data_IF_460543233763
#
_entry.id   IF_460543233763
#
_cell.length_a   1.000
_cell.length_b   1.000
_cell.length_c   1.000
_cell.angle_alpha   90.00
_cell.angle_beta   90.00
_cell.angle_gamma   90.00
#
_symmetry.space_group_name_H-M   'P 1'
#
loop_
_entity.id
_entity.type
_entity.pdbx_description
1 polymer ?
#
# COMPACT_ATOMS: atom_id res chain seq x y z
N UNK A 1 29.02 -10.77 0.38
CA UNK A 1 27.42 -10.84 0.95
C UNK A 1 26.66 -11.34 0.01
N UNK A 2 25.82 -12.50 0.08
CA UNK A 2 24.80 -13.01 -0.53
C UNK A 2 23.78 -12.63 -0.51
N UNK A 3 23.16 -11.81 -1.46
CA UNK A 3 21.25 -11.67 -0.83
C UNK A 3 20.36 -12.62 -1.20
N UNK A 4 20.03 -12.87 0.19
CA UNK A 4 19.13 -14.40 0.39
C UNK A 4 17.90 -13.55 -0.47
N UNK A 5 17.53 -13.73 -1.66
CA UNK A 5 16.09 -13.73 -1.69
C UNK A 5 15.16 -14.46 -1.01
N UNK A 6 14.26 -13.94 -0.50
CA UNK A 6 13.14 -14.88 0.23
C UNK A 6 12.21 -15.04 -1.11
N UNK A 7 12.03 -16.30 -1.50
CA UNK A 7 11.64 -16.31 -2.30
C UNK A 7 9.80 -16.68 -1.45
N UNK A 8 9.22 -16.15 -1.59
CA UNK A 8 7.93 -16.58 -1.00
C UNK A 8 6.86 -17.49 -1.73
N UNK A 9 7.19 -19.05 -1.57
CA UNK A 9 6.76 -19.67 -2.21
C UNK A 9 4.76 -19.92 -2.49
N UNK A 10 4.85 -19.19 -3.53
CA UNK A 10 3.16 -18.91 -3.68
C UNK A 10 2.67 -20.34 -3.70
N UNK A 11 2.61 -21.17 -2.69
CA UNK A 11 1.79 -22.59 -2.79
C UNK A 11 0.78 -22.33 -3.76
N UNK A 12 0.62 -22.61 -4.94
CA UNK A 12 -0.41 -22.78 -5.73
C UNK A 12 -1.05 -24.13 -5.37
N UNK A 13 -2.06 -23.60 -4.67
CA UNK A 13 -3.80 -23.95 -4.46
C UNK A 13 -4.10 -24.33 -5.72
N UNK A 14 -3.97 -25.68 -6.63
CA UNK A 14 -4.20 -25.93 -7.43
C UNK A 14 -5.72 -26.75 -7.21
N UNK A 15 -7.23 -25.54 -7.04
CA UNK A 15 -8.34 -25.84 -6.81
C UNK A 15 -8.84 -26.71 -8.55
N UNK A 16 -8.85 -27.73 -7.81
CA UNK A 16 -9.00 -29.02 -8.36
C UNK A 16 -10.51 -28.07 -9.03
N UNK A 17 -10.30 -27.71 -10.99
CA UNK A 17 -11.86 -27.28 -11.15
C UNK A 17 -12.58 -28.42 -11.61
N UNK A 18 -13.21 -29.00 -10.74
CA UNK A 18 -14.26 -30.25 -10.59
C UNK A 18 -14.80 -29.37 -11.33
N UNK A 19 -14.95 -29.11 -12.44
CA UNK A 19 -16.34 -29.31 -13.62
C UNK A 19 -17.23 -30.50 -13.28
N UNK A 20 -17.72 -30.76 -12.52
CA UNK A 20 -18.95 -31.70 -12.16
C UNK A 20 -20.00 -31.42 -12.88
N UNK A 21 -19.78 -32.37 -14.35
CA UNK A 21 -20.76 -32.07 -15.47
C UNK A 21 -21.14 -33.47 -14.76
N UNK A 22 -22.89 -32.96 -14.38
CA UNK A 22 -23.57 -33.61 -13.88
C UNK A 22 -24.39 -33.84 -15.08
N UNK A 23 -24.24 -35.32 -15.21
CA UNK A 23 -25.38 -35.98 -16.37
C UNK A 23 -26.29 -35.37 -16.74
N UNK A 24 -26.36 -35.20 -17.80
CA UNK A 24 -27.71 -34.86 -18.93
C UNK A 24 -28.23 -36.28 -19.02
N UNK A 25 -28.98 -36.97 -18.06
CA UNK A 25 -29.60 -38.17 -17.96
C UNK A 25 -31.36 -37.97 -17.34
N UNK A 26 -32.07 -37.50 -18.15
CA UNK A 26 -33.76 -38.18 -17.63
C UNK A 26 -33.70 -36.91 -16.48
N UNK A 27 -34.14 -35.60 -16.69
CA UNK A 27 -35.50 -34.70 -16.18
C UNK A 27 -36.53 -34.21 -17.09
N UNK A 28 -37.72 -34.46 -16.33
CA UNK A 28 -38.97 -34.38 -17.03
C UNK A 28 -38.76 -32.87 -17.72
N UNK A 29 -39.45 -32.53 -18.84
CA UNK A 29 -39.74 -31.40 -19.00
C UNK A 29 -40.99 -30.60 -18.30
N UNK A 30 -40.60 -29.29 -17.68
CA UNK A 30 -41.87 -28.62 -17.24
C UNK A 30 -41.68 -27.51 -15.92
N UNK A 31 -41.19 -28.01 -14.71
CA UNK A 31 -41.13 -27.55 -13.71
C UNK A 31 -40.31 -27.30 -12.79
N UNK A 32 -38.92 -26.92 -13.43
CA UNK A 32 -37.83 -26.35 -12.04
C UNK A 32 -36.89 -25.52 -12.67
N UNK A 33 -37.26 -24.69 -14.27
CA UNK A 33 -36.50 -23.49 -14.21
C UNK A 33 -36.02 -22.41 -13.88
N UNK A 34 -37.33 -22.47 -13.22
CA UNK A 34 -37.25 -20.60 -12.51
C UNK A 34 -36.37 -20.82 -11.43
N UNK A 35 -36.15 -21.80 -10.27
CA UNK A 35 -35.10 -21.71 -9.13
C UNK A 35 -33.86 -21.85 -9.82
N UNK A 36 -33.24 -22.51 -10.63
CA UNK A 36 -31.84 -22.68 -10.95
C UNK A 36 -31.60 -21.67 -11.92
N UNK A 37 -32.77 -20.79 -12.17
CA UNK A 37 -31.86 -19.60 -13.09
C UNK A 37 -31.81 -18.33 -12.26
N UNK A 38 -32.90 -18.73 -11.09
CA UNK A 38 -32.59 -17.44 -9.64
C UNK A 38 -30.90 -17.89 -9.26
N UNK A 39 -30.60 -19.17 -9.11
CA UNK A 39 -29.52 -19.23 -8.61
C UNK A 39 -27.85 -19.56 -9.56
N UNK A 40 -28.67 -18.97 -10.94
CA UNK A 40 -27.41 -18.64 -11.82
C UNK A 40 -27.21 -17.66 -11.45
N UNK A 41 -28.21 -16.70 -11.71
CA UNK A 41 -28.32 -15.16 -11.59
C UNK A 41 -27.65 -14.99 -10.09
N UNK A 42 -27.99 -15.50 -9.10
CA UNK A 42 -27.22 -15.57 -8.07
C UNK A 42 -25.94 -15.71 -7.57
N UNK A 43 -25.75 -16.62 -8.26
CA UNK A 43 -23.79 -17.29 -8.24
C UNK A 43 -23.37 -16.07 -9.38
N UNK A 44 -23.60 -15.47 -10.14
CA UNK A 44 -23.08 -14.86 -11.36
C UNK A 44 -22.92 -13.54 -10.44
N UNK A 45 -24.32 -12.75 -9.67
CA UNK A 45 -24.05 -10.81 -8.71
C UNK A 45 -22.59 -11.83 -8.35
N UNK A 46 -23.21 -12.78 -7.29
CA UNK A 46 -21.87 -12.96 -6.65
C UNK A 46 -20.48 -13.05 -7.26
N UNK A 47 -19.82 -13.38 -7.48
CA UNK A 47 -18.75 -13.43 -8.60
C UNK A 47 -18.46 -12.11 -9.10
N UNK A 48 -19.32 -10.89 -10.09
CA UNK A 48 -19.47 -9.72 -10.00
C UNK A 48 -18.74 -8.58 -8.90
N UNK A 49 -19.77 -9.52 -7.68
CA UNK A 49 -19.40 -8.45 -6.43
C UNK A 49 -18.05 -9.20 -6.23
N UNK A 50 -17.27 -9.84 -5.93
CA UNK A 50 -16.08 -10.67 -5.67
C UNK A 50 -15.30 -9.92 -6.50
N UNK A 51 -15.39 -9.66 -7.44
CA UNK A 51 -14.19 -9.09 -8.40
C UNK A 51 -14.60 -7.34 -8.43
N UNK A 52 -15.58 -7.09 -8.18
CA UNK A 52 -15.52 -5.38 -7.55
C UNK A 52 -14.26 -5.03 -6.23
N UNK A 53 -15.49 -6.13 -5.03
CA UNK A 53 -14.39 -5.88 -4.05
C UNK A 53 -12.75 -6.11 -3.76
N UNK A 54 -12.45 -7.30 -4.93
CA UNK A 54 -10.61 -7.49 -5.02
C UNK A 54 -10.51 -6.43 -5.79
N UNK A 55 -11.02 -5.51 -6.75
CA UNK A 55 -10.38 -3.99 -7.39
C UNK A 55 -10.09 -2.93 -6.34
N UNK A 56 -11.26 -2.73 -5.67
CA UNK A 56 -11.50 -1.56 -4.32
C UNK A 56 -10.43 -2.14 -3.36
N UNK A 57 -10.29 -3.06 -2.96
CA UNK A 57 -9.41 -3.86 -1.77
C UNK A 57 -7.86 -3.63 -2.60
N UNK A 58 -7.55 -3.88 -3.97
CA UNK A 58 -6.00 -3.51 -4.61
C UNK A 58 -6.16 -1.50 -4.30
N UNK A 59 -7.29 -1.25 -5.34
CA UNK A 59 -6.90 0.16 -5.23
C UNK A 59 -6.10 0.75 -3.60
N UNK A 60 -7.36 0.14 -2.58
CA UNK A 60 -6.80 0.98 -1.46
C UNK A 60 -5.67 0.62 -0.54
N UNK A 61 -5.04 -0.66 -0.69
CA UNK A 61 -3.90 -1.15 -0.51
C UNK A 61 -2.54 -0.25 -1.78
N UNK A 62 -2.73 -0.01 -2.73
CA UNK A 62 -1.64 0.37 -3.69
C UNK A 62 -1.59 2.35 -3.44
N UNK A 63 -3.21 3.16 -2.51
CA UNK A 63 -3.17 4.34 -2.17
C UNK A 63 -2.05 3.96 -0.94
N UNK A 64 -2.59 3.19 -0.02
CA UNK A 64 -1.70 3.35 1.46
C UNK A 64 -0.63 3.00 1.20
N UNK A 65 0.07 2.27 -0.07
CA UNK A 65 1.44 2.15 -0.07
C UNK A 65 2.26 3.50 -0.53
N UNK A 66 1.39 3.55 -1.94
CA UNK A 66 2.11 5.52 -2.27
C UNK A 66 2.14 6.11 -0.84
N UNK A 67 1.39 6.23 -0.05
CA UNK A 67 1.09 7.53 1.09
C UNK A 67 2.00 6.96 2.11
N UNK A 68 2.16 5.85 2.35
CA UNK A 68 3.96 5.59 2.81
C UNK A 68 4.75 6.08 2.28
N UNK A 69 4.99 5.64 0.99
CA UNK A 69 6.00 5.88 0.21
C UNK A 69 6.61 7.54 0.13
N UNK A 70 5.40 8.41 0.14
CA UNK A 70 5.41 9.70 -0.20
C UNK A 70 5.82 10.69 1.39
N UNK A 71 5.63 9.84 2.17
CA UNK A 71 5.82 10.18 3.66
C UNK A 71 7.19 9.89 4.12
N UNK A 72 7.53 9.12 3.49
CA UNK A 72 9.31 8.62 4.04
C UNK A 72 9.66 9.61 2.64
N UNK A 73 9.23 9.96 1.59
CA UNK A 73 9.94 10.73 0.94
C UNK A 73 10.75 11.66 1.04
N UNK A 74 9.41 11.98 1.71
CA UNK A 74 9.16 13.79 1.81
C UNK A 74 9.68 14.04 3.47
N UNK A 75 9.80 12.49 4.52
CA UNK A 75 11.08 13.04 5.20
C UNK A 75 12.25 13.02 5.18
N UNK A 76 12.73 12.10 3.96
CA UNK A 76 14.30 11.98 3.49
C UNK A 76 14.29 13.31 2.87
N UNK A 77 13.60 13.69 2.12
CA UNK A 77 14.26 15.57 1.74
C UNK A 77 14.36 16.20 2.74
N UNK A 78 13.56 16.37 4.16
CA UNK A 78 13.38 17.12 5.17
C UNK A 78 15.06 17.39 5.74
N UNK A 79 14.88 16.03 6.23
CA UNK A 79 16.62 15.51 6.90
C UNK A 79 17.70 15.81 6.07
N UNK A 80 17.92 15.57 4.69
CA UNK A 80 18.56 16.24 4.29
C UNK A 80 19.07 17.33 3.82
N UNK A 81 17.90 18.26 3.95
CA UNK A 81 17.81 20.11 4.05
C UNK A 81 18.09 20.20 5.59
N UNK A 82 18.01 19.34 6.84
CA UNK A 82 18.36 19.60 7.98
C UNK A 82 19.93 19.50 7.95
N UNK A 83 20.40 18.07 7.55
CA UNK A 83 22.10 17.79 7.42
C UNK A 83 22.51 18.75 6.72
N UNK A 84 22.17 19.47 5.09
CA UNK A 84 23.01 20.21 4.55
C UNK A 84 23.14 21.53 5.33
N UNK A 85 22.28 22.19 6.02
CA UNK A 85 22.36 23.65 7.07
C UNK A 85 23.40 23.19 8.30
N UNK A 86 23.31 21.94 8.91
CA UNK A 86 24.74 21.73 9.34
C UNK A 86 25.77 21.59 9.32
N UNK A 87 26.03 21.11 8.59
CA UNK A 87 27.09 21.12 7.47
C UNK A 87 27.81 22.52 7.12
N UNK A 88 26.97 23.14 6.84
CA UNK A 88 27.04 24.91 6.28
C UNK A 88 27.35 25.75 7.63
N UNK A 89 27.02 25.35 8.37
CA UNK A 89 27.01 25.66 9.84
C UNK A 89 28.08 25.45 10.43
N UNK A 90 28.81 24.33 10.45
CA UNK A 90 30.17 23.60 10.81
C UNK A 90 31.06 24.36 10.08
N UNK A 91 30.69 24.45 8.71
CA UNK A 91 31.81 25.04 8.08
C UNK A 91 32.10 26.44 8.79
N UNK A 92 31.20 27.45 8.67
CA UNK A 92 31.19 28.77 9.35
C UNK A 92 31.71 29.38 10.33
N UNK A 93 31.63 27.99 11.68
CA UNK A 93 31.48 27.72 12.89
C UNK A 93 33.59 27.69 12.48
N UNK A 94 34.00 26.75 12.02
CA UNK A 94 35.16 26.56 11.75
C UNK A 94 35.98 27.98 10.88
N UNK A 95 35.52 28.67 9.98
CA UNK A 95 36.24 30.11 9.36
C UNK A 95 35.95 31.34 9.93
N UNK A 96 35.07 30.89 11.50
CA UNK A 96 34.91 32.12 13.04
C UNK A 96 34.09 33.34 12.57
N UNK A 97 32.99 32.48 11.30
CA UNK A 97 32.21 33.43 10.74
C UNK A 97 31.08 33.51 11.47
N UNK A 98 30.49 34.69 12.22
CA UNK A 98 29.38 34.66 12.67
C UNK A 98 28.28 34.42 11.64
N UNK A 99 27.75 33.22 12.22
CA UNK A 99 25.95 32.31 11.25
C UNK A 99 25.05 33.79 11.70
N UNK A 100 24.75 33.67 10.55
CA UNK A 100 23.31 34.53 10.87
C UNK A 100 21.79 33.94 11.07
N UNK A 101 21.37 34.68 12.04
CA UNK A 101 19.85 33.93 12.02
C UNK A 101 20.12 33.17 13.14
N UNK A 102 21.58 32.38 14.07
CA UNK A 102 21.45 31.82 15.05
C UNK A 102 20.05 31.79 16.14
N UNK A 103 19.89 33.42 16.91
CA UNK A 103 19.00 33.03 17.86
C UNK A 103 17.55 32.75 17.11
N UNK A 104 17.21 32.45 16.43
CA UNK A 104 15.38 32.06 15.09
C UNK A 104 16.25 30.71 15.78
N UNK A 105 17.30 29.58 15.26
CA UNK A 105 17.92 28.77 15.35
C UNK A 105 17.47 28.36 17.16
N UNK A 106 18.52 28.76 17.66
CA UNK A 106 18.41 28.75 18.73
C UNK A 106 16.98 28.35 19.80
N UNK A 107 15.76 29.22 19.27
CA UNK A 107 14.50 29.26 19.43
C UNK A 107 14.52 27.91 19.18
N UNK A 108 14.25 27.81 18.04
CA UNK A 108 13.58 26.50 17.25
C UNK A 108 14.07 25.52 17.96
N UNK A 109 15.50 25.21 18.13
CA UNK A 109 15.28 24.15 19.07
C UNK A 109 15.32 23.90 20.45
N UNK A 110 15.10 25.14 20.97
CA UNK A 110 14.39 25.43 22.37
C UNK A 110 15.69 25.65 23.70
N UNK A 111 16.66 25.98 23.15
CA UNK A 111 17.83 26.23 23.65
C UNK A 111 17.88 27.60 24.26
N UNK A 112 17.13 28.62 23.81
CA UNK A 112 16.54 30.01 23.93
C UNK A 112 15.46 29.94 24.39
N UNK A 113 14.58 30.51 24.91
CA UNK A 113 13.23 30.60 25.71
C UNK A 113 12.98 31.54 25.16
N UNK A 114 11.79 32.08 24.71
CA UNK A 114 10.55 33.44 24.30
C UNK A 114 10.54 33.70 25.45
N UNK A 115 11.07 34.68 26.27
CA UNK A 115 10.70 35.73 27.12
C UNK A 115 8.93 36.19 26.57
#
# INVERSE_FOLDING_TARGET
>A
MESQNNKMAVTEEAFPSVRKECGKRGRKPGRKTSTEKIDIKAKLERSRQSARECRARKKLRYQYLEELVADREKAVVALRAELERYILWSRQLNEHVSIPNTDQFLKEIGIIKEE
#
